data_IF_881434697764
#
_entry.id   IF_881434697764
#
_cell.length_a   1.000
_cell.length_b   1.000
_cell.length_c   1.000
_cell.angle_alpha   90.00
_cell.angle_beta   90.00
_cell.angle_gamma   90.00
#
_symmetry.space_group_name_H-M   'P 1'
#
loop_
_entity.id
_entity.type
_entity.pdbx_description
1 polymer ?
#
# COMPACT_ATOMS: atom_id res chain seq x y z
N UNK A 1 25.20 -7.91 50.46
CA UNK A 1 26.14 -8.37 49.74
C UNK A 1 25.81 -8.37 48.10
N UNK A 2 26.31 -7.84 47.55
CA UNK A 2 26.24 -8.05 45.94
C UNK A 2 25.52 -6.47 45.15
N UNK A 3 26.27 -5.52 45.08
CA UNK A 3 25.88 -4.08 44.05
C UNK A 3 26.29 -4.30 42.92
N UNK A 4 25.41 -4.49 42.13
CA UNK A 4 25.29 -4.34 40.44
C UNK A 4 26.50 -3.17 40.28
N UNK A 5 27.09 -2.69 39.57
CA UNK A 5 27.64 -1.77 38.86
C UNK A 5 26.91 -1.28 38.05
N UNK A 6 26.64 0.20 37.89
CA UNK A 6 26.04 0.45 36.12
C UNK A 6 27.06 0.75 35.81
N UNK A 7 27.40 0.36 34.79
CA UNK A 7 28.27 0.63 33.28
C UNK A 7 27.95 1.85 32.87
N UNK A 8 28.32 2.47 33.20
CA UNK A 8 28.11 4.48 32.33
C UNK A 8 29.42 4.83 31.09
N UNK A 9 28.85 4.05 30.12
CA UNK A 9 29.95 4.45 28.81
C UNK A 9 29.37 4.73 27.34
N UNK A 10 27.80 4.50 27.33
CA UNK A 10 27.69 4.97 25.90
C UNK A 10 26.90 6.36 25.71
N UNK A 11 27.57 7.24 25.88
CA UNK A 11 27.26 8.60 25.37
C UNK A 11 28.68 9.48 24.95
N UNK A 12 29.14 8.43 24.13
CA UNK A 12 30.16 9.80 23.11
C UNK A 12 29.12 10.41 21.97
N UNK A 13 28.98 11.94 21.84
CA UNK A 13 28.27 12.39 20.91
C UNK A 13 28.75 12.32 19.67
N UNK A 14 28.34 11.58 18.53
CA UNK A 14 28.77 11.98 16.91
C UNK A 14 28.81 13.53 16.59
N UNK A 15 29.69 13.71 16.06
CA UNK A 15 30.47 14.82 15.87
C UNK A 15 29.76 15.05 15.04
N UNK A 16 28.67 16.05 14.89
CA UNK A 16 28.01 16.82 13.94
C UNK A 16 28.32 17.56 13.12
N UNK A 17 28.97 17.37 11.27
CA UNK A 17 29.77 18.91 10.84
C UNK A 17 27.96 19.88 10.69
N UNK A 18 28.88 20.94 10.08
CA UNK A 18 28.21 22.72 10.18
C UNK A 18 27.06 22.38 9.16
N UNK A 19 25.56 22.42 9.75
CA UNK A 19 24.36 22.68 9.27
C UNK A 19 24.11 21.44 9.75
N UNK A 20 22.74 22.21 11.34
CA UNK A 20 22.14 21.51 12.08
C UNK A 20 20.87 20.85 11.29
N UNK A 21 20.42 19.58 11.52
CA UNK A 21 19.33 18.61 10.57
C UNK A 21 17.83 19.54 10.33
N UNK A 22 17.85 20.14 12.09
CA UNK A 22 16.52 20.84 12.04
C UNK A 22 16.47 21.69 11.49
N UNK A 23 17.14 22.52 10.05
CA UNK A 23 16.49 23.44 9.36
C UNK A 23 16.69 22.78 7.83
N UNK A 24 16.52 21.78 7.31
CA UNK A 24 16.47 21.07 6.59
C UNK A 24 14.53 20.64 6.23
N UNK A 25 14.71 21.01 5.55
CA UNK A 25 13.03 21.25 5.10
C UNK A 25 12.86 20.87 3.39
N UNK A 26 11.81 19.70 2.73
CA UNK A 26 11.56 19.69 1.52
C UNK A 26 10.15 21.02 1.36
N UNK A 27 10.60 20.88 -0.37
CA UNK A 27 9.21 22.10 -0.90
C UNK A 27 8.33 21.15 -1.14
N UNK A 28 7.11 21.77 -0.10
CA UNK A 28 5.83 20.90 0.23
C UNK A 28 5.35 21.96 -1.08
N UNK A 29 5.40 23.07 -1.76
CA UNK A 29 4.86 23.12 -3.22
C UNK A 29 5.05 22.60 -3.90
N UNK A 30 6.20 22.38 -4.38
CA UNK A 30 6.79 21.69 -5.68
C UNK A 30 6.42 19.94 -5.55
N UNK A 31 6.18 19.61 -3.86
CA UNK A 31 5.65 17.96 -3.83
C UNK A 31 3.94 17.98 -3.95
N UNK A 32 3.42 19.16 -3.86
CA UNK A 32 1.70 19.22 -4.37
C UNK A 32 1.86 19.32 -5.43
N UNK A 33 2.92 20.37 -6.81
CA UNK A 33 2.74 20.01 -7.63
C UNK A 33 2.80 18.89 -8.68
N UNK A 34 3.67 18.39 -8.48
CA UNK A 34 4.49 16.70 -8.42
C UNK A 34 2.82 15.74 -8.71
N UNK A 35 2.27 15.95 -7.52
CA UNK A 35 1.14 14.81 -7.18
C UNK A 35 -0.02 15.57 -7.95
N UNK A 36 -0.43 16.68 -8.00
CA UNK A 36 -1.34 17.20 -9.31
C UNK A 36 -0.92 16.60 -10.35
N UNK A 37 0.51 17.07 -11.05
CA UNK A 37 0.35 16.19 -12.17
C UNK A 37 0.52 14.61 -12.96
N UNK A 38 0.66 14.22 -11.85
CA UNK A 38 0.59 12.45 -11.62
C UNK A 38 -0.87 12.18 -11.65
N UNK A 39 -1.58 13.36 -10.90
CA UNK A 39 -2.90 12.47 -10.77
C UNK A 39 -3.83 12.77 -12.04
N UNK A 40 -3.32 13.70 -12.79
CA UNK A 40 -4.09 13.91 -14.61
C UNK A 40 -3.67 12.41 -15.44
N UNK A 41 -2.65 11.46 -14.95
CA UNK A 41 -2.93 10.35 -15.38
C UNK A 41 -3.73 8.92 -14.65
N UNK A 42 -4.69 9.21 -15.44
CA UNK A 42 -6.10 8.64 -14.57
C UNK A 42 -6.85 8.96 -13.94
N UNK A 43 -6.86 10.46 -14.23
CA UNK A 43 -7.94 11.47 -13.88
C UNK A 43 -9.46 10.95 -14.24
N UNK A 44 -10.28 10.85 -13.26
CA UNK A 44 -11.82 10.31 -13.94
C UNK A 44 -12.69 11.39 -13.99
N UNK A 45 -14.20 11.27 -14.44
CA UNK A 45 -14.92 12.66 -14.32
C UNK A 45 -15.46 12.62 -13.11
N UNK A 46 -14.95 11.98 -12.30
CA UNK A 46 -15.33 11.88 -10.30
C UNK A 46 -15.14 12.77 -9.77
N UNK A 47 -13.75 13.54 -10.52
CA UNK A 47 -12.81 14.22 -9.64
C UNK A 47 -11.35 13.18 -8.73
N UNK A 48 -11.74 12.06 -9.08
CA UNK A 48 -10.34 11.11 -8.31
C UNK A 48 -9.41 10.81 -9.48
N UNK A 49 -8.70 9.59 -9.33
CA UNK A 49 -7.97 9.12 -9.98
C UNK A 49 -8.23 7.47 -10.35
N UNK A 50 -8.23 6.76 -11.25
CA UNK A 50 -8.31 5.48 -11.83
C UNK A 50 -6.90 4.72 -12.32
N UNK A 51 -5.99 5.31 -11.75
CA UNK A 51 -4.53 4.65 -12.23
C UNK A 51 -4.27 3.09 -11.60
N UNK A 52 -5.37 2.27 -12.45
CA UNK A 52 -5.17 0.84 -11.91
C UNK A 52 -4.05 -0.01 -12.67
N UNK A 53 -3.11 -0.87 -11.95
CA UNK A 53 -2.38 -1.26 -11.93
C UNK A 53 -2.45 -2.03 -14.06
N UNK A 54 -1.02 -1.97 -14.30
CA UNK A 54 -1.03 -2.33 -15.49
C UNK A 54 -1.99 -1.57 -16.37
N UNK A 55 -2.95 -0.49 -16.27
CA UNK A 55 -3.55 0.13 -17.35
C UNK A 55 -2.47 0.61 -17.68
N UNK A 56 -2.83 2.04 -19.47
CA UNK A 56 -2.40 2.83 -19.80
C UNK A 56 -1.90 4.13 -18.96
N UNK A 57 -2.56 4.08 -17.77
CA UNK A 57 -2.45 5.27 -17.10
C UNK A 57 -1.57 5.02 -15.82
N UNK A 58 -1.60 3.64 -15.71
CA UNK A 58 -0.26 3.28 -14.61
C UNK A 58 0.94 2.94 -15.21
N UNK A 59 0.79 3.02 -16.50
CA UNK A 59 2.15 2.87 -17.44
C UNK A 59 2.54 4.40 -17.88
N UNK A 60 1.86 5.27 -18.25
CA UNK A 60 1.76 6.95 -18.42
C UNK A 60 2.36 7.05 -16.86
N UNK A 61 1.77 7.01 -15.84
CA UNK A 61 2.23 7.78 -14.38
C UNK A 61 3.49 7.49 -14.17
N UNK A 62 3.81 5.98 -14.15
CA UNK A 62 5.03 5.40 -13.75
C UNK A 62 6.34 5.82 -15.17
N UNK A 63 6.46 6.04 -16.29
CA UNK A 63 6.56 7.17 -17.39
C UNK A 63 6.96 8.27 -16.84
N UNK A 64 6.59 9.00 -16.28
CA UNK A 64 6.24 10.61 -15.61
C UNK A 64 7.08 10.75 -14.19
N UNK A 65 6.78 9.84 -13.35
CA UNK A 65 7.71 9.30 -12.35
C UNK A 65 9.16 9.02 -12.44
N UNK A 66 9.58 7.69 -13.33
CA UNK A 66 10.76 7.61 -13.80
C UNK A 66 11.53 9.10 -14.87
N UNK A 67 10.65 9.98 -15.05
CA UNK A 67 11.57 11.40 -15.34
C UNK A 67 11.67 11.78 -13.91
N UNK A 68 10.74 12.03 -13.37
CA UNK A 68 11.40 12.91 -11.74
C UNK A 68 12.56 12.10 -11.79
N UNK A 69 12.60 11.00 -11.13
CA UNK A 69 13.78 10.37 -10.50
C UNK A 69 15.22 10.41 -10.93
N UNK A 70 14.75 10.80 -12.81
CA UNK A 70 16.20 10.68 -13.62
C UNK A 70 16.54 12.46 -13.34
N UNK A 71 15.49 13.24 -13.26
CA UNK A 71 15.71 14.44 -13.20
C UNK A 71 16.49 14.92 -12.03
N UNK A 72 16.36 14.43 -10.58
CA UNK A 72 17.39 14.58 -9.42
C UNK A 72 18.39 13.62 -9.71
N UNK A 73 18.88 12.76 -10.82
CA UNK A 73 20.46 12.33 -10.85
C UNK A 73 20.28 11.15 -10.13
N UNK A 74 18.85 10.32 -9.59
CA UNK A 74 19.33 8.77 -9.23
C UNK A 74 19.15 7.95 -10.56
N UNK A 75 20.13 6.85 -9.76
CA UNK A 75 20.76 5.69 -10.77
C UNK A 75 18.89 4.90 -11.07
N UNK A 76 18.24 5.04 -11.95
CA UNK A 76 17.08 4.34 -12.09
C UNK A 76 16.84 2.99 -13.23
N UNK A 77 16.50 2.23 -12.27
CA UNK A 77 15.84 1.15 -13.10
C UNK A 77 14.47 0.31 -12.76
N UNK A 78 14.14 -0.41 -13.85
CA UNK A 78 12.83 -1.66 -13.27
C UNK A 78 13.41 -2.72 -13.05
N UNK A 79 12.93 -3.17 -12.05
CA UNK A 79 13.30 -4.44 -11.67
C UNK A 79 12.59 -5.40 -12.45
N UNK A 80 12.89 -7.10 -12.33
CA UNK A 80 12.06 -7.71 -13.15
C UNK A 80 10.46 -8.26 -12.70
N UNK A 81 10.32 -7.46 -11.50
CA UNK A 81 8.94 -7.83 -10.78
C UNK A 81 8.13 -6.13 -11.20
N UNK A 82 8.82 -5.72 -12.20
CA UNK A 82 8.12 -3.98 -12.75
C UNK A 82 8.08 -3.66 -11.21
N UNK A 83 9.17 -3.37 -10.32
CA UNK A 83 9.47 -2.09 -9.15
C UNK A 83 10.59 -1.16 -10.04
N UNK A 84 10.03 0.16 -9.50
CA UNK A 84 10.75 1.16 -9.85
C UNK A 84 11.96 1.47 -8.87
N UNK A 85 12.79 1.57 -9.41
CA UNK A 85 14.09 1.90 -8.20
C UNK A 85 14.79 2.90 -8.85
N UNK A 86 15.11 3.97 -7.64
CA UNK A 86 16.08 5.21 -7.77
C UNK A 86 17.04 4.95 -6.57
N UNK A 87 18.19 4.98 -7.01
CA UNK A 87 19.33 4.29 -6.25
C UNK A 87 20.19 6.35 -6.10
N UNK A 88 20.80 5.90 -4.81
CA UNK A 88 21.70 7.70 -4.70
C UNK A 88 22.66 7.02 -3.69
N UNK A 89 23.88 7.05 -4.35
CA UNK A 89 25.13 6.47 -3.40
C UNK A 89 25.16 7.14 -2.48
N UNK A 90 25.78 6.54 -1.45
CA UNK A 90 26.20 7.06 -0.46
C UNK A 90 27.44 7.50 -0.19
N UNK A 91 28.06 8.09 0.80
CA UNK A 91 29.69 8.00 1.18
C UNK A 91 30.30 6.95 1.54
N UNK A 92 29.53 5.98 1.78
CA UNK A 92 29.87 4.42 2.03
C UNK A 92 28.61 3.53 1.27
N UNK A 93 29.24 3.36 0.12
CA UNK A 93 28.23 2.79 -0.72
C UNK A 93 28.06 0.87 -0.75
N UNK A 94 29.35 0.84 0.35
CA UNK A 94 29.32 -0.81 0.55
C UNK A 94 27.91 -0.94 1.98
N UNK A 95 27.67 0.04 2.42
CA UNK A 95 26.57 0.00 3.52
C UNK A 95 25.58 -0.64 2.75
N UNK A 96 24.35 -0.99 3.47
CA UNK A 96 22.97 -1.44 3.48
C UNK A 96 21.94 -0.27 2.81
N UNK A 97 21.38 -0.34 1.83
CA UNK A 97 20.18 1.41 1.27
C UNK A 97 19.63 1.18 2.99
N UNK A 98 19.27 2.82 2.65
CA UNK A 98 17.99 2.91 3.59
C UNK A 98 17.15 3.13 2.36
N UNK A 99 15.78 2.29 2.41
CA UNK A 99 14.66 2.19 1.32
C UNK A 99 13.56 3.27 1.85
N UNK A 100 12.89 3.73 0.83
CA UNK A 100 11.93 4.84 1.02
C UNK A 100 11.05 4.96 -0.31
N UNK A 101 9.61 5.07 0.49
CA UNK A 101 8.77 5.20 -1.13
C UNK A 101 7.29 3.95 -0.70
N UNK A 102 6.66 4.06 -1.64
CA UNK A 102 5.23 3.33 -1.15
C UNK A 102 4.87 2.61 -2.76
N UNK A 103 3.65 3.49 -3.67
CA UNK A 103 2.92 2.92 -4.73
C UNK A 103 2.74 4.18 -5.44
N UNK A 104 2.37 3.85 -6.80
CA UNK A 104 1.38 4.74 -7.43
C UNK A 104 0.34 4.79 -7.80
N UNK A 105 -0.08 3.12 -8.02
CA UNK A 105 -1.40 2.27 -8.56
C UNK A 105 -2.55 3.03 -7.52
N UNK A 106 -3.48 3.22 -7.82
CA UNK A 106 -4.82 3.40 -7.30
C UNK A 106 -6.31 2.30 -7.49
N UNK A 107 -6.81 2.18 -6.84
CA UNK A 107 -8.56 1.66 -6.80
C UNK A 107 -9.31 2.47 -7.83
N UNK A 108 -10.12 1.88 -7.82
CA UNK A 108 -10.73 2.64 -9.15
C UNK A 108 -11.28 3.83 -8.20
N UNK A 109 -11.59 4.80 -8.62
CA UNK A 109 -12.61 6.12 -8.13
C UNK A 109 -11.45 6.34 -7.30
N UNK A 110 -10.52 6.21 -6.80
CA UNK A 110 -9.46 6.73 -5.59
C UNK A 110 -9.04 8.27 -5.63
N UNK A 111 -8.48 8.42 -4.13
CA UNK A 111 -7.84 9.41 -4.26
C UNK A 111 -6.35 9.98 -5.19
N UNK A 112 -6.04 11.01 -4.58
CA UNK A 112 -4.72 11.19 -5.10
C UNK A 112 -3.38 11.31 -4.27
N UNK A 113 -3.88 10.91 -2.99
CA UNK A 113 -2.50 10.88 -2.28
C UNK A 113 -2.36 9.71 -2.02
N UNK A 114 -3.47 8.56 -1.77
CA UNK A 114 -2.76 7.02 -1.02
C UNK A 114 -1.89 6.28 -2.17
N UNK A 115 -0.84 5.87 -1.16
CA UNK A 115 0.69 5.80 -1.92
C UNK A 115 1.38 6.91 -2.40
N UNK A 116 0.57 7.52 -3.26
CA UNK A 116 1.24 8.31 -3.80
C UNK A 116 2.15 9.75 -3.31
N UNK A 117 1.28 10.00 -1.87
CA UNK A 117 2.44 10.98 -0.87
C UNK A 117 4.05 10.57 -0.36
N UNK A 118 3.77 8.94 -0.28
CA UNK A 118 4.86 8.36 -0.13
C UNK A 118 6.03 8.47 -0.84
N UNK A 119 5.51 8.20 -2.40
CA UNK A 119 6.19 7.75 -3.59
C UNK A 119 7.00 8.79 -3.61
N UNK A 120 6.11 10.17 -3.76
CA UNK A 120 6.51 11.60 -4.46
C UNK A 120 7.46 12.07 -3.10
N UNK A 121 6.88 11.84 -2.34
CA UNK A 121 7.50 12.47 -0.83
C UNK A 121 8.99 11.77 -1.03
N UNK A 122 8.99 10.43 -0.96
CA UNK A 122 10.68 9.83 -1.29
C UNK A 122 11.40 10.57 -2.60
N UNK A 123 10.89 10.70 -3.29
CA UNK A 123 11.56 11.69 -4.81
C UNK A 123 12.25 13.04 -4.11
N UNK A 124 11.05 13.80 -4.08
CA UNK A 124 11.46 15.29 -3.09
C UNK A 124 12.60 15.39 -2.24
N UNK A 125 12.56 14.16 -1.15
CA UNK A 125 13.51 13.71 -0.02
C UNK A 125 14.94 13.88 -1.08
N UNK A 126 15.19 13.23 -2.19
CA UNK A 126 16.02 12.56 -2.60
C UNK A 126 16.47 14.19 -3.80
N UNK A 127 15.91 14.76 -4.18
CA UNK A 127 15.84 15.83 -5.04
C UNK A 127 16.21 17.06 -3.63
N UNK A 128 15.52 17.41 -2.70
CA UNK A 128 16.20 18.11 -1.52
C UNK A 128 17.44 17.96 -0.93
N UNK A 129 17.63 16.77 -0.89
CA UNK A 129 19.33 16.14 -0.73
C UNK A 129 20.23 16.67 -2.01
N UNK A 130 19.96 16.22 -3.37
CA UNK A 130 20.86 16.81 -4.27
C UNK A 130 20.81 18.31 -4.36
N UNK A 131 19.67 18.95 -3.95
CA UNK A 131 20.12 20.65 -3.86
C UNK A 131 20.69 21.20 -2.90
N UNK A 132 20.93 20.52 -2.06
CA UNK A 132 21.45 20.78 -0.71
C UNK A 132 22.83 20.17 -0.56
N UNK A 133 23.17 19.46 -1.94
CA UNK A 133 24.79 18.90 -1.87
C UNK A 133 24.84 18.10 -0.47
N UNK A 134 23.95 17.15 -0.10
CA UNK A 134 24.11 16.67 1.21
C UNK A 134 24.38 14.89 0.74
N UNK A 135 25.46 14.43 1.22
CA UNK A 135 25.76 13.06 1.04
C UNK A 135 25.34 12.40 2.28
N UNK A 136 24.44 11.62 2.12
CA UNK A 136 24.18 10.74 3.48
C UNK A 136 25.35 9.22 3.71
N UNK A 137 25.43 8.73 4.92
CA UNK A 137 26.23 7.82 4.92
C UNK A 137 25.73 6.49 4.43
N UNK A 138 24.81 6.15 4.38
CA UNK A 138 24.36 5.15 3.74
C UNK A 138 24.06 5.38 2.50
N UNK A 139 23.91 4.41 1.36
CA UNK A 139 22.93 4.79 0.10
C UNK A 139 21.66 4.66 0.38
N UNK A 140 20.73 5.66 -0.60
CA UNK A 140 19.48 5.51 -0.59
C UNK A 140 19.00 4.76 -1.67
N UNK A 141 17.63 4.35 -1.54
CA UNK A 141 16.75 3.76 -2.78
C UNK A 141 15.52 4.36 -2.93
N UNK A 142 14.94 4.90 -3.72
CA UNK A 142 13.29 5.34 -3.69
C UNK A 142 12.70 4.25 -4.15
N UNK A 143 11.69 3.61 -3.99
CA UNK A 143 11.11 2.08 -4.42
C UNK A 143 9.58 2.64 -5.00
N UNK A 144 9.48 2.38 -6.05
CA UNK A 144 7.80 2.38 -6.17
C UNK A 144 7.31 1.01 -6.88
N UNK A 145 6.66 0.60 -5.45
CA UNK A 145 6.20 -0.61 -5.90
C UNK A 145 4.96 -0.78 -6.80
N UNK A 146 4.28 -1.58 -7.09
CA UNK A 146 3.82 -2.21 -8.49
C UNK A 146 2.40 -2.63 -7.72
N UNK A 147 1.54 -2.63 -8.04
CA UNK A 147 0.46 -3.51 -7.94
C UNK A 147 0.35 -3.93 -6.04
N UNK A 148 0.20 -2.89 -5.75
CA UNK A 148 -0.12 -2.75 -3.96
C UNK A 148 -1.62 -2.97 -4.14
N UNK A 149 -2.12 -2.49 -4.42
CA UNK A 149 -3.89 -2.10 -4.31
C UNK A 149 -4.59 -3.28 -4.80
N UNK A 150 -4.04 -4.30 -5.41
CA UNK A 150 -4.19 -5.40 -6.83
C UNK A 150 -3.58 -6.57 -5.91
N UNK A 151 -2.90 -6.66 -4.52
CA UNK A 151 -2.36 -7.78 -3.88
C UNK A 151 -0.90 -7.26 -3.54
N UNK A 152 -0.34 -6.38 -3.21
CA UNK A 152 1.04 -6.18 -3.01
C UNK A 152 1.86 -6.67 -3.69
N UNK A 153 1.80 -7.24 -4.74
CA UNK A 153 2.87 -7.98 -5.92
C UNK A 153 4.32 -7.82 -6.17
N UNK A 154 4.26 -6.12 -6.23
CA UNK A 154 5.66 -5.39 -6.04
C UNK A 154 6.70 -5.89 -4.99
N UNK A 155 6.06 -5.19 -3.91
CA UNK A 155 6.61 -5.73 -2.28
C UNK A 155 6.90 -7.53 -2.11
N UNK A 156 6.03 -8.13 -2.58
CA UNK A 156 5.93 -9.77 -2.64
C UNK A 156 6.71 -10.43 -3.36
N UNK A 157 7.31 -9.81 -4.82
CA UNK A 157 8.20 -10.38 -5.18
C UNK A 157 9.52 -9.58 -4.93
N UNK A 158 9.79 -8.87 -4.29
CA UNK A 158 10.79 -8.42 -3.38
C UNK A 158 11.50 -9.29 -1.99
N UNK A 159 9.96 -9.74 -1.34
CA UNK A 159 10.33 -10.41 -0.76
C UNK A 159 10.51 -12.05 -1.03
N UNK A 160 10.43 -12.34 -2.04
CA UNK A 160 10.11 -13.80 -2.99
C UNK A 160 9.48 -14.86 -2.49
N UNK A 161 7.83 -14.16 -2.50
CA UNK A 161 6.45 -14.43 -2.11
C UNK A 161 5.93 -14.82 -3.26
N UNK A 162 6.40 -14.01 -3.90
CA UNK A 162 5.22 -14.33 -5.55
C UNK A 162 5.46 -16.13 -6.23
N UNK A 163 4.07 -16.48 -6.33
CA UNK A 163 3.76 -17.85 -6.93
C UNK A 163 3.42 -17.77 -7.86
N UNK A 164 3.79 -19.13 -9.09
CA UNK A 164 3.06 -18.87 -10.20
C UNK A 164 1.40 -19.02 -10.58
N UNK A 165 0.78 -19.51 -9.29
CA UNK A 165 -0.58 -19.27 -9.00
C UNK A 165 -1.09 -18.03 -9.28
N UNK A 166 -0.72 -16.97 -8.60
CA UNK A 166 -0.20 -15.37 -8.28
C UNK A 166 -0.12 -14.78 -9.91
N UNK A 167 1.08 -15.23 -10.28
CA UNK A 167 1.17 -14.72 -12.34
C UNK A 167 -0.11 -14.85 -13.05
N UNK A 168 -0.76 -15.99 -12.23
CA UNK A 168 -1.74 -16.01 -13.83
C UNK A 168 -3.03 -15.09 -13.02
N UNK A 169 -3.09 -14.66 -12.29
CA UNK A 169 -4.65 -14.06 -11.58
C UNK A 169 -4.38 -12.94 -12.21
N UNK A 170 -5.78 -12.77 -13.14
CA UNK A 170 -6.38 -11.32 -13.34
C UNK A 170 -6.17 -10.42 -12.69
N UNK A 171 -5.88 -9.07 -12.89
CA UNK A 171 -5.51 -7.48 -12.26
C UNK A 171 -6.92 -7.31 -12.28
N UNK A 172 -7.64 -6.35 -11.96
CA UNK A 172 -8.52 -4.90 -12.05
C UNK A 172 -8.62 -4.71 -13.63
N UNK A 173 -7.05 -4.58 -14.20
CA UNK A 173 -7.08 -3.81 -15.40
C UNK A 173 -7.05 -4.73 -16.56
N UNK A 174 -7.72 -6.19 -16.15
CA UNK A 174 -7.60 -7.28 -17.08
C UNK A 174 -6.75 -7.59 -18.05
N UNK A 175 -5.30 -7.67 -17.23
CA UNK A 175 -4.25 -8.25 -17.73
C UNK A 175 -4.05 -9.00 -16.41
N UNK A 176 -3.36 -10.32 -17.03
CA UNK A 176 -2.69 -11.13 -15.89
C UNK A 176 -1.66 -10.55 -15.15
N UNK A 177 -1.94 -11.11 -14.06
CA UNK A 177 -0.31 -10.36 -13.36
C UNK A 177 1.20 -10.78 -13.82
N UNK A 178 1.36 -11.78 -14.91
CA UNK A 178 2.08 -11.94 -15.29
C UNK A 178 2.39 -11.26 -16.81
N UNK A 179 1.10 -10.84 -17.39
CA UNK A 179 1.37 -9.85 -18.27
C UNK A 179 1.19 -8.72 -18.31
N UNK A 180 0.86 -8.55 -16.88
CA UNK A 180 0.95 -6.97 -16.37
C UNK A 180 2.10 -6.05 -16.12
N UNK A 181 3.44 -7.39 -15.38
CA UNK A 181 4.74 -7.10 -14.71
C UNK A 181 5.52 -6.63 -16.53
N UNK A 182 5.57 -8.29 -17.56
CA UNK A 182 6.00 -7.61 -18.95
C UNK A 182 5.44 -6.24 -19.04
N UNK A 183 4.23 -5.93 -19.44
CA UNK A 183 3.52 -4.40 -20.22
C UNK A 183 4.83 -3.35 -19.34
N UNK A 184 4.50 -3.47 -17.95
CA UNK A 184 5.64 -2.27 -17.53
C UNK A 184 7.42 -2.41 -17.32
N UNK A 185 7.51 -3.29 -18.18
CA UNK A 185 8.96 -3.60 -18.24
C UNK A 185 9.70 -4.52 -17.46
N UNK A 186 9.11 -5.00 -16.84
CA UNK A 186 9.42 -6.23 -15.71
C UNK A 186 10.21 -7.74 -16.82
N UNK A 187 10.42 -8.30 -16.28
CA UNK A 187 10.21 -9.73 -16.77
C UNK A 187 10.46 -11.28 -15.94
N UNK A 188 9.04 -11.71 -14.93
CA UNK A 188 8.81 -12.31 -14.78
C UNK A 188 9.23 -13.78 -14.80
N UNK A 189 9.85 -14.27 -15.63
CA UNK A 189 11.22 -15.06 -15.68
C UNK A 189 12.18 -15.16 -14.71
N UNK A 190 12.28 -14.09 -14.43
CA UNK A 190 13.38 -13.30 -13.48
C UNK A 190 13.12 -13.23 -12.49
N UNK A 191 12.30 -13.20 -11.87
CA UNK A 191 11.57 -12.84 -10.11
C UNK A 191 12.38 -13.19 -9.26
N UNK A 192 13.10 -14.09 -9.14
CA UNK A 192 14.41 -14.57 -8.27
C UNK A 192 15.18 -13.62 -8.12
N UNK A 193 15.61 -12.84 -9.19
CA UNK A 193 16.61 -11.66 -9.35
C UNK A 193 16.27 -10.57 -8.42
N UNK A 194 14.85 -10.32 -7.99
CA UNK A 194 14.30 -9.24 -7.29
C UNK A 194 14.41 -9.06 -5.80
N UNK A 195 14.76 -10.67 -5.52
CA UNK A 195 14.66 -10.84 -3.74
C UNK A 195 15.75 -10.29 -3.12
N UNK A 196 15.08 -9.57 -1.74
CA UNK A 196 16.24 -9.08 -1.20
C UNK A 196 16.25 -9.74 0.44
N UNK A 197 17.48 -10.38 0.48
CA UNK A 197 17.44 -11.40 1.51
C UNK A 197 17.22 -10.35 2.78
N UNK A 198 17.12 -11.35 4.18
CA UNK A 198 17.48 -11.00 5.13
C UNK A 198 18.81 -9.65 5.47
N UNK A 199 18.62 -8.73 5.95
CA UNK A 199 19.75 -8.12 6.28
C UNK A 199 20.23 -7.57 4.54
N UNK A 200 19.77 -7.24 3.60
CA UNK A 200 20.29 -6.28 2.80
C UNK A 200 19.45 -5.21 2.16
N UNK A 201 18.97 -4.74 3.67
CA UNK A 201 18.13 -3.32 3.56
C UNK A 201 18.30 -3.19 5.13
N UNK A 202 19.00 -1.68 5.13
CA UNK A 202 19.04 -1.46 6.53
C UNK A 202 17.84 -0.87 7.22
N UNK A 203 16.48 -0.34 6.51
CA UNK A 203 15.68 0.24 6.79
C UNK A 203 14.85 0.50 5.63
N UNK A 204 13.41 0.11 5.79
CA UNK A 204 12.29 0.43 5.12
C UNK A 204 11.47 2.04 5.96
N UNK A 205 11.64 2.99 5.43
CA UNK A 205 10.56 4.14 5.78
C UNK A 205 9.63 4.39 4.57
N UNK A 206 8.22 4.83 5.22
CA UNK A 206 7.16 4.64 4.53
C UNK A 206 6.03 6.50 5.31
N UNK A 207 6.13 7.31 4.41
CA UNK A 207 5.13 8.21 4.41
C UNK A 207 3.66 8.15 3.85
N UNK A 208 2.41 7.59 4.50
CA UNK A 208 1.33 7.53 4.03
C UNK A 208 0.54 8.34 4.67
N UNK A 209 -0.76 8.60 4.24
CA UNK A 209 -1.95 9.54 4.90
C UNK A 209 -2.60 8.00 5.29
N UNK A 210 -3.18 9.25 7.19
CA UNK A 210 -3.92 8.19 7.94
C UNK A 210 -4.92 7.01 6.83
N UNK A 211 -5.61 7.64 6.31
CA UNK A 211 -6.92 7.00 5.60
C UNK A 211 -7.89 6.58 6.83
N UNK A 212 -7.89 6.97 8.03
CA UNK A 212 -8.62 7.31 8.94
C UNK A 212 -8.99 8.47 8.96
N UNK A 213 -9.64 9.23 10.50
CA UNK A 213 -9.84 10.55 10.82
C UNK A 213 -9.65 10.70 12.17
N UNK A 214 -8.41 10.10 12.59
CA UNK A 214 -8.27 10.37 14.38
C UNK A 214 -7.65 11.58 14.02
N UNK A 215 -6.38 11.46 13.44
CA UNK A 215 -5.47 12.96 13.31
C UNK A 215 -6.19 14.20 12.74
N UNK A 216 -7.07 13.94 11.77
CA UNK A 216 -7.56 15.32 12.07
C UNK A 216 -8.58 15.72 12.77
N UNK A 217 -9.24 14.40 13.34
CA UNK A 217 -10.07 14.91 14.83
C UNK A 217 -9.23 15.66 16.10
N UNK A 218 -8.03 14.94 16.14
CA UNK A 218 -7.14 15.15 17.44
C UNK A 218 -6.34 16.26 16.93
N UNK A 219 -6.40 16.83 15.92
CA UNK A 219 -5.48 17.89 15.49
C UNK A 219 -3.91 18.05 15.70
N UNK A 220 -3.85 16.45 15.25
CA UNK A 220 -2.20 15.84 15.55
C UNK A 220 -1.85 15.76 13.66
N UNK A 221 -0.57 17.06 13.40
CA UNK A 221 0.01 16.69 12.02
C UNK A 221 0.56 14.95 11.62
N UNK A 222 1.63 14.87 12.40
CA UNK A 222 2.15 13.26 12.10
C UNK A 222 1.80 12.37 13.29
N UNK A 223 1.34 11.06 12.51
CA UNK A 223 1.47 9.76 13.64
C UNK A 223 2.49 8.64 13.35
N UNK A 224 2.90 8.64 14.36
CA UNK A 224 4.34 7.65 13.93
C UNK A 224 3.57 6.27 14.01
N UNK A 225 3.70 5.63 12.56
CA UNK A 225 2.72 4.20 13.22
C UNK A 225 3.64 2.42 13.81
N UNK A 226 3.36 2.22 14.87
CA UNK A 226 3.88 1.65 15.53
C UNK A 226 3.51 -0.34 15.12
N UNK A 227 2.24 -0.40 14.33
CA UNK A 227 2.04 -1.45 13.33
C UNK A 227 0.96 -1.30 12.63
N UNK A 228 0.42 -2.43 11.82
CA UNK A 228 -0.60 -2.45 10.91
C UNK A 228 -1.60 -3.53 11.61
N UNK A 229 -2.69 -3.29 11.45
CA UNK A 229 -3.86 -3.99 11.85
C UNK A 229 -3.62 -5.55 11.07
N UNK A 230 -4.09 -6.41 11.95
CA UNK A 230 -4.19 -7.99 11.29
C UNK A 230 -5.10 -8.10 10.25
N UNK A 231 -5.63 -9.09 9.00
CA UNK A 231 -6.75 -8.60 8.85
C UNK A 231 -6.80 -10.08 8.12
N UNK A 232 -8.31 -10.12 8.33
CA UNK A 232 -8.65 -11.83 8.04
C UNK A 232 -10.02 -11.38 7.17
N UNK A 233 -10.19 -12.14 5.87
CA UNK A 233 -10.32 -12.16 5.35
C UNK A 233 -12.18 -13.42 5.24
N UNK A 234 -13.57 -13.84 5.34
CA UNK A 234 -14.18 -14.91 5.16
C UNK A 234 -15.42 -14.31 3.68
N UNK A 235 -15.44 -15.70 2.90
CA UNK A 235 -16.64 -15.83 2.29
C UNK A 235 -17.72 -17.07 3.51
N UNK A 236 -18.95 -16.18 3.95
CA UNK A 236 -19.53 -17.25 4.59
C UNK A 236 -20.57 -17.43 3.78
N UNK A 237 -21.26 -18.26 3.34
CA UNK A 237 -22.62 -18.94 2.56
C UNK A 237 -23.23 -19.57 3.70
N UNK A 238 -24.64 -19.33 3.78
CA UNK A 238 -25.69 -19.69 4.52
C UNK A 238 -26.57 -20.53 3.32
N UNK A 239 -26.73 -21.41 3.73
CA UNK A 239 -28.08 -22.43 2.63
C UNK A 239 -29.35 -22.24 3.86
N UNK A 240 -30.49 -22.45 3.13
CA UNK A 240 -31.93 -22.47 3.69
C UNK A 240 -32.22 -23.39 2.59
N UNK A 241 -33.66 -22.94 2.16
CA UNK A 241 -34.76 -23.69 1.39
C UNK A 241 -35.58 -22.07 0.43
N UNK A 242 -35.39 -22.38 -0.68
CA UNK A 242 -36.14 -21.44 -1.62
C UNK A 242 -37.59 -21.97 -1.76
N UNK A 243 -38.45 -20.68 -1.57
CA UNK A 243 -39.94 -21.29 -1.62
C UNK A 243 -40.89 -19.97 -1.78
N UNK A 244 -42.47 -20.09 -2.27
CA UNK A 244 -42.67 -18.84 -2.72
C UNK A 244 -43.37 -17.92 -0.96
N UNK A 245 -43.05 -16.33 -1.45
CA UNK A 245 -43.14 -15.90 -0.18
C UNK A 245 -44.78 -15.39 0.45
N UNK A 246 -45.30 -15.83 -0.76
CA UNK A 246 -46.83 -15.64 -0.34
C UNK A 246 -47.68 -16.94 0.35
N UNK A 247 -47.42 -18.22 0.01
CA UNK A 247 -47.98 -19.40 -0.02
C UNK A 247 -47.20 -20.26 1.49
N UNK A 248 -45.62 -20.23 2.05
CA UNK A 248 -44.69 -21.16 2.62
C UNK A 248 -45.37 -19.72 4.11
N UNK A 249 -45.94 -20.86 5.18
CA UNK A 249 -46.02 -20.26 6.50
C UNK A 249 -44.84 -20.15 7.24
N UNK A 250 -44.76 -18.78 8.12
CA UNK A 250 -43.50 -18.19 8.80
C UNK A 250 -43.01 -19.28 9.17
N UNK A 251 -43.69 -19.95 9.93
CA UNK A 251 -43.39 -21.70 10.88
C UNK A 251 -42.36 -22.40 10.16
N UNK A 252 -42.76 -22.33 9.20
CA UNK A 252 -42.14 -23.24 7.55
C UNK A 252 -40.81 -23.15 6.89
N UNK A 253 -40.59 -21.80 7.11
CA UNK A 253 -39.68 -21.05 6.20
C UNK A 253 -37.98 -21.40 6.73
N UNK A 254 -36.87 -22.04 5.90
CA UNK A 254 -35.56 -21.87 6.01
C UNK A 254 -35.07 -20.76 5.83
N UNK A 255 -35.16 -19.76 5.96
CA UNK A 255 -34.82 -18.37 5.28
C UNK A 255 -33.85 -17.76 5.33
N UNK A 256 -32.83 -17.71 4.23
CA UNK A 256 -31.23 -17.88 3.98
C UNK A 256 -30.57 -16.13 4.78
N UNK A 257 -31.84 -15.48 4.31
CA UNK A 257 -31.82 -13.84 3.88
C UNK A 257 -31.82 -13.93 5.54
N UNK A 258 -32.74 -13.82 5.98
CA UNK A 258 -33.05 -13.63 7.59
C UNK A 258 -31.77 -14.50 8.84
N UNK A 259 -31.42 -15.20 8.44
CA UNK A 259 -30.00 -16.19 9.11
C UNK A 259 -28.85 -15.08 8.88
N UNK A 260 -28.84 -14.34 7.60
CA UNK A 260 -27.73 -13.76 6.99
C UNK A 260 -27.99 -12.16 8.17
N UNK A 261 -29.09 -11.50 8.17
CA UNK A 261 -29.04 -10.68 8.64
C UNK A 261 -28.97 -10.63 10.17
N UNK A 262 -29.50 -12.16 10.76
CA UNK A 262 -28.38 -12.31 12.12
C UNK A 262 -27.22 -12.10 12.36
N UNK A 263 -26.88 -12.99 10.98
CA UNK A 263 -25.10 -13.06 11.14
C UNK A 263 -24.78 -11.38 11.15
N UNK A 264 -25.03 -11.06 10.51
CA UNK A 264 -24.43 -9.07 10.73
C UNK A 264 -24.47 -8.82 11.40
N UNK A 265 -26.13 -8.52 12.17
CA UNK A 265 -26.12 -8.10 13.62
C UNK A 265 -25.11 -8.69 14.53
N UNK A 266 -24.72 -10.30 14.49
CA UNK A 266 -24.07 -10.80 15.98
C UNK A 266 -22.56 -10.49 15.16
N UNK A 267 -22.39 -9.97 14.20
CA UNK A 267 -20.67 -10.09 14.21
C UNK A 267 -20.84 -8.14 14.72
N UNK A 268 -21.55 -7.04 14.19
CA UNK A 268 -21.35 -6.03 14.55
C UNK A 268 -21.34 -6.39 16.20
N UNK A 269 -22.21 -6.62 17.10
CA UNK A 269 -22.40 -7.22 18.41
C UNK A 269 -20.58 -7.49 18.89
N UNK A 270 -20.20 -8.64 18.25
CA UNK A 270 -19.16 -9.54 18.30
C UNK A 270 -18.04 -8.39 18.81
N UNK A 271 -17.45 -7.47 17.51
CA UNK A 271 -16.55 -6.60 17.28
C UNK A 271 -16.85 -5.13 18.51
N UNK A 272 -17.96 -4.50 18.69
CA UNK A 272 -18.38 -3.53 19.47
C UNK A 272 -18.47 -4.18 21.03
N UNK A 273 -18.39 -5.35 21.41
CA UNK A 273 -18.24 -6.22 22.77
C UNK A 273 -16.95 -6.07 23.29
N UNK A 274 -16.06 -5.74 22.78
CA UNK A 274 -14.65 -5.98 23.21
C UNK A 274 -14.18 -4.37 23.18
N UNK A 275 -13.55 -3.99 24.17
CA UNK A 275 -13.08 -2.77 24.08
C UNK A 275 -11.46 -2.92 22.87
N UNK A 276 -11.31 -1.93 22.47
CA UNK A 276 -10.13 -1.64 21.49
C UNK A 276 -10.34 -1.08 20.32
N UNK A 277 -9.32 -1.15 19.22
CA UNK A 277 -9.21 -0.46 18.27
C UNK A 277 -9.74 -1.76 16.70
N UNK A 278 -10.28 -2.53 17.06
CA UNK A 278 -10.85 -3.70 16.18
C UNK A 278 -12.14 -3.47 15.39
N UNK A 279 -11.98 -3.77 14.16
CA UNK A 279 -12.81 -3.39 13.60
C UNK A 279 -13.63 -4.62 12.75
N UNK A 280 -14.82 -4.52 12.31
CA UNK A 280 -15.21 -6.29 11.45
C UNK A 280 -16.51 -5.25 10.43
N UNK A 281 -16.74 -5.89 9.80
CA UNK A 281 -17.53 -5.34 8.27
C UNK A 281 -18.34 -6.65 7.34
N UNK A 282 -19.09 -6.32 7.61
CA UNK A 282 -20.28 -7.05 6.03
C UNK A 282 -20.10 -5.97 4.95
N UNK A 283 -19.21 -6.07 4.05
CA UNK A 283 -19.41 -5.60 2.67
C UNK A 283 -19.92 -5.81 1.99
N UNK A 284 -20.28 -6.80 1.85
CA UNK A 284 -21.02 -7.40 0.47
C UNK A 284 -21.76 -8.42 0.98
N UNK A 285 -23.25 -8.88 -0.11
CA UNK A 285 -24.36 -9.38 0.43
C UNK A 285 -24.87 -9.86 -0.62
N UNK A 286 -25.20 -11.43 -1.05
CA UNK A 286 -25.60 -11.44 -2.33
C UNK A 286 -27.09 -12.55 -1.63
N UNK A 287 -28.44 -12.49 -1.86
CA UNK A 287 -29.06 -12.96 -2.00
C UNK A 287 -29.92 -13.78 -2.83
N UNK A 288 -29.97 -15.33 -3.28
CA UNK A 288 -30.02 -16.00 -4.07
C UNK A 288 -31.15 -17.19 -3.69
N UNK A 289 -32.27 -17.13 -5.28
CA UNK A 289 -32.46 -16.62 -6.21
C UNK A 289 -32.67 -14.56 -6.54
N UNK A 290 -32.67 -13.98 -5.23
CA UNK A 290 -32.73 -12.68 -5.18
C UNK A 290 -34.70 -11.89 -5.52
N UNK A 291 -35.51 -12.75 -6.32
CA UNK A 291 -36.77 -12.02 -6.37
C UNK A 291 -37.42 -11.65 -5.12
N UNK A 292 -38.39 -10.78 -5.49
CA UNK A 292 -39.24 -10.19 -3.68
C UNK A 292 -40.36 -11.31 -3.43
N UNK A 293 -40.60 -12.13 -4.41
CA UNK A 293 -41.93 -12.79 -4.11
C UNK A 293 -41.07 -14.28 -3.92
N UNK A 294 -39.46 -15.01 -3.48
CA UNK A 294 -38.89 -15.73 -3.41
C UNK A 294 -38.25 -15.97 -1.79
N UNK A 295 -38.40 -17.00 -1.36
CA UNK A 295 -37.28 -16.84 -0.09
C UNK A 295 -36.28 -17.34 -0.39
N UNK A 296 -35.40 -16.60 -0.01
CA UNK A 296 -34.11 -16.69 -0.37
C UNK A 296 -33.48 -17.95 0.36
N UNK A 297 -33.10 -19.17 -0.50
CA UNK A 297 -32.36 -20.31 -0.43
C UNK A 297 -30.97 -20.18 0.03
N UNK A 298 -30.34 -19.67 -0.47
CA UNK A 298 -28.59 -19.22 -0.06
C UNK A 298 -28.29 -17.90 -0.60
N UNK A 299 -27.65 -17.53 0.89
CA UNK A 299 -27.14 -16.08 0.88
C UNK A 299 -25.80 -16.23 0.81
#
# INVERSE_FOLDING_TARGET
>A
MGSCREDSSLDDPVATAPGSVTELRVNGPRLIEHINALAEFGKNPQGGVSRLAYSEADRQGREYVIGLMRAVKLDVSIDAAGNLIGRRAGSDDKLKPILFGSHIDSVPEGGNYDGVVGSLGAIEVAQTLAEKNIVTHHPLEVVIFQNEEGGLIGSRAMDGELTEKELDLVSRSGKTIREGIKFIGGDPTKLSTVKREKGNIAAYLELHIEQGGILEKEKIDIGVVEGIVGINWWDVTIEGFANHAGTTPMNQRQDALLAAAKFIQAVNRVVTSIPGRQVGTVGRIQALPGAPNVIPGKV
#
